data_IF_808192283852
#
_entry.id   IF_808192283852
#
_cell.length_a   1.000
_cell.length_b   1.000
_cell.length_c   1.000
_cell.angle_alpha   90.00
_cell.angle_beta   90.00
_cell.angle_gamma   90.00
#
_symmetry.space_group_name_H-M   'P 1'
#
loop_
_entity.id
_entity.type
_entity.pdbx_description
1 polymer ?
#
# COMPACT_ATOMS: atom_id res chain seq x y z
N UNK A 1 13.39 3.69 -1.78
CA UNK A 1 12.92 2.30 -1.98
C UNK A 1 13.83 1.73 -1.39
N UNK A 2 15.06 1.85 -1.24
CA UNK A 2 15.75 0.41 -0.15
C UNK A 2 15.47 0.28 0.94
N UNK A 3 15.52 1.16 1.67
CA UNK A 3 14.78 1.17 2.93
C UNK A 3 13.46 0.51 2.88
N UNK A 4 12.91 1.03 2.76
CA UNK A 4 11.43 0.74 2.64
C UNK A 4 11.23 -0.47 2.41
N UNK A 5 11.78 -1.52 1.08
CA UNK A 5 12.10 -2.72 1.20
C UNK A 5 12.00 -3.29 2.59
N UNK A 6 13.46 -3.12 2.90
CA UNK A 6 14.02 -3.81 4.22
C UNK A 6 13.21 -3.76 5.29
N UNK A 7 12.34 -2.44 5.82
CA UNK A 7 11.49 -2.53 6.68
C UNK A 7 10.35 -3.04 6.88
N UNK A 8 9.84 -3.48 5.38
CA UNK A 8 9.02 -4.24 4.97
C UNK A 8 8.84 -6.05 5.30
N UNK A 9 9.96 -6.41 4.75
CA UNK A 9 10.53 -7.79 5.22
C UNK A 9 11.07 -8.11 6.54
N UNK A 10 11.98 -7.07 7.35
CA UNK A 10 11.62 -7.33 8.67
C UNK A 10 10.70 -7.70 9.29
N UNK A 11 9.56 -6.62 9.37
CA UNK A 11 8.38 -6.53 10.32
C UNK A 11 7.82 -7.70 9.78
N UNK A 12 7.96 -8.12 8.27
CA UNK A 12 6.82 -9.12 8.13
C UNK A 12 7.89 -10.44 8.54
N UNK A 13 9.16 -10.77 8.56
CA UNK A 13 10.07 -11.62 9.02
C UNK A 13 9.32 -12.12 10.55
N UNK A 14 9.54 -10.91 11.08
CA UNK A 14 9.05 -11.20 12.69
C UNK A 14 7.71 -11.53 13.12
N UNK A 15 6.97 -10.55 12.15
CA UNK A 15 5.18 -10.78 12.51
C UNK A 15 5.06 -12.25 12.23
N UNK A 16 5.99 -12.74 10.89
CA UNK A 16 5.26 -14.30 10.69
C UNK A 16 6.09 -15.76 11.13
N UNK A 17 7.29 -15.49 12.04
CA UNK A 17 8.11 -16.17 12.46
C UNK A 17 8.46 -16.27 14.12
N UNK A 18 8.73 -14.94 14.99
CA UNK A 18 8.41 -14.61 16.13
C UNK A 18 7.17 -14.77 16.40
N UNK A 19 6.42 -13.85 15.85
CA UNK A 19 4.92 -13.56 16.69
C UNK A 19 3.89 -14.49 16.20
N UNK A 20 3.94 -15.17 15.28
CA UNK A 20 3.50 -16.50 14.29
C UNK A 20 1.89 -15.55 14.37
N UNK A 21 1.67 -13.79 14.04
CA UNK A 21 0.38 -13.39 13.62
C UNK A 21 0.50 -12.61 12.41
N UNK A 22 -0.73 -12.74 11.77
CA UNK A 22 -0.77 -11.55 10.69
C UNK A 22 -0.69 -10.35 10.79
N UNK A 23 0.05 -9.78 9.79
CA UNK A 23 0.61 -8.30 10.16
C UNK A 23 -0.35 -7.19 8.83
N UNK A 24 -0.42 -6.32 9.12
CA UNK A 24 -0.77 -5.24 8.34
C UNK A 24 -0.04 -3.88 8.08
N UNK A 25 -0.02 -3.40 7.25
CA UNK A 25 0.69 -2.11 6.80
C UNK A 25 -0.33 -1.36 7.24
N UNK A 26 -0.41 -0.81 8.10
CA UNK A 26 -1.47 0.17 8.02
C UNK A 26 -1.36 1.97 8.28
N UNK A 27 -0.17 2.39 7.85
CA UNK A 27 -0.18 3.60 7.23
C UNK A 27 0.79 3.38 6.09
N UNK A 28 0.58 4.26 5.11
CA UNK A 28 2.05 4.61 4.27
C UNK A 28 1.34 5.39 3.02
N UNK A 29 1.81 6.34 3.04
CA UNK A 29 1.84 7.19 1.77
C UNK A 29 3.06 8.70 1.54
N UNK A 30 2.90 8.92 0.13
CA UNK A 30 3.58 9.75 -0.46
C UNK A 30 3.18 11.51 -0.36
N UNK A 31 4.00 12.34 0.62
CA UNK A 31 3.78 13.43 0.69
C UNK A 31 3.89 14.60 -0.21
N UNK A 32 2.53 15.24 -0.30
CA UNK A 32 2.57 16.37 -1.70
C UNK A 32 3.76 17.27 -1.31
N UNK A 33 3.95 17.62 -0.17
CA UNK A 33 5.06 18.44 0.76
C UNK A 33 6.43 18.09 0.36
N UNK A 34 6.47 17.10 0.03
CA UNK A 34 8.11 16.60 -0.32
C UNK A 34 8.52 17.42 -1.59
N UNK A 35 9.97 17.39 -1.15
CA UNK A 35 10.27 17.82 -3.11
C UNK A 35 10.14 17.43 -3.97
N UNK A 36 10.38 17.94 -5.24
CA UNK A 36 10.12 17.12 -6.07
C UNK A 36 8.87 16.31 -6.62
N UNK A 37 7.86 16.47 -5.53
CA UNK A 37 6.39 15.51 -5.71
C UNK A 37 5.51 16.15 -7.21
N UNK A 38 5.19 15.12 -7.59
CA UNK A 38 4.31 14.71 -8.37
C UNK A 38 3.37 13.52 -8.30
N UNK A 39 1.89 13.47 -8.79
CA UNK A 39 1.15 12.39 -8.95
C UNK A 39 2.09 10.91 -9.45
N UNK A 40 2.61 11.17 -10.35
CA UNK A 40 3.50 10.26 -11.06
C UNK A 40 4.65 9.74 -10.09
N UNK A 41 4.80 10.24 -9.14
CA UNK A 41 5.67 9.64 -7.96
C UNK A 41 5.22 9.11 -6.80
N UNK A 42 3.54 9.52 -6.60
CA UNK A 42 3.05 9.08 -5.46
C UNK A 42 2.43 8.06 -6.11
N UNK A 43 2.13 8.04 -7.32
CA UNK A 43 1.62 6.54 -8.21
C UNK A 43 2.84 5.47 -8.21
N UNK A 44 4.31 5.94 -8.81
CA UNK A 44 5.35 4.61 -8.70
C UNK A 44 5.36 4.36 -7.62
N UNK A 45 5.70 5.53 -5.97
CA UNK A 45 5.51 5.13 -4.86
C UNK A 45 5.05 3.69 -3.99
N UNK A 46 3.03 4.10 -4.51
CA UNK A 46 2.50 3.03 -4.11
C UNK A 46 2.53 2.04 -4.60
N UNK A 47 2.75 1.77 -6.18
CA UNK A 47 3.00 0.56 -6.69
C UNK A 47 3.89 -0.13 -6.02
N UNK A 48 5.04 0.41 -5.86
CA UNK A 48 6.41 -0.35 -5.04
C UNK A 48 5.55 -0.93 -3.89
N UNK A 49 5.33 -0.54 -2.53
CA UNK A 49 4.77 -0.24 -1.44
C UNK A 49 3.24 -1.52 -1.78
N UNK A 50 3.02 -1.59 -3.01
CA UNK A 50 1.50 -2.84 -3.07
C UNK A 50 1.95 -3.98 -3.90
N UNK A 51 2.64 -3.91 -4.53
CA UNK A 51 3.99 -5.02 -5.25
C UNK A 51 4.87 -5.61 -4.53
N UNK A 52 5.08 -4.89 -3.27
CA UNK A 52 5.85 -6.08 -2.35
C UNK A 52 4.60 -6.27 -1.07
N UNK A 53 3.77 -5.61 -0.93
CA UNK A 53 2.46 -6.53 0.07
C UNK A 53 1.64 -7.72 -0.77
N UNK A 54 1.82 -7.67 -2.05
CA UNK A 54 1.41 -8.51 -2.68
C UNK A 54 2.42 -9.87 -2.92
N UNK A 55 3.59 -9.37 -3.11
CA UNK A 55 4.25 -10.34 -3.01
C UNK A 55 4.92 -11.43 -1.57
N UNK A 56 4.17 -10.11 -0.87
CA UNK A 56 4.88 -10.92 0.80
C UNK A 56 3.16 -11.94 0.97
N UNK A 57 2.70 -11.63 0.89
CA UNK A 57 0.51 -11.84 1.23
C UNK A 57 1.36 -13.40 -0.13
N UNK A 58 1.80 -13.50 -0.86
CA UNK A 58 1.72 -14.88 -1.46
C UNK A 58 2.62 -15.87 -0.71
N UNK A 59 3.40 -15.47 0.12
CA UNK A 59 4.02 -16.26 1.14
C UNK A 59 3.51 -16.52 2.46
N UNK A 60 2.31 -15.82 2.55
CA UNK A 60 1.18 -15.87 3.74
C UNK A 60 1.97 -14.84 4.92
N UNK A 61 1.62 -14.62 6.06
CA UNK A 61 1.92 -13.78 7.21
C UNK A 61 1.52 -12.51 6.75
N UNK A 62 0.52 -12.20 5.59
CA UNK A 62 0.54 -10.40 5.89
C UNK A 62 -1.11 -10.44 4.98
N UNK A 63 -1.88 -9.40 5.79
CA UNK A 63 -3.39 -9.35 5.62
C UNK A 63 -3.69 -8.01 4.25
N UNK A 64 -2.18 -7.27 4.22
CA UNK A 64 -2.84 -6.12 3.44
C UNK A 64 -2.34 -4.95 3.74
N UNK A 65 -2.79 -3.73 3.03
CA UNK A 65 -2.25 -2.36 3.61
C UNK A 65 -3.41 -1.17 3.52
N UNK A 66 -3.38 -0.03 4.51
CA UNK A 66 -3.96 0.74 4.39
C UNK A 66 -3.60 1.80 3.95
N UNK A 67 -4.05 2.62 2.69
CA UNK A 67 -3.40 3.87 2.49
C UNK A 67 -3.26 4.92 3.63
N UNK A 68 -2.56 5.69 3.80
CA UNK A 68 -3.12 7.17 4.80
C UNK A 68 -2.60 8.55 3.48
N UNK A 69 -3.74 9.22 3.33
CA UNK A 69 -5.35 9.22 3.67
C UNK A 69 -5.86 9.62 2.93
N UNK A 70 -7.27 8.51 2.41
CA UNK A 70 -8.43 8.92 1.48
C UNK A 70 -9.32 10.02 2.15
N UNK A 71 -9.38 11.38 1.00
CA UNK A 71 -10.27 12.30 1.91
C UNK A 71 -11.47 12.40 0.75
N UNK A 72 -12.67 12.95 1.20
CA UNK A 72 -13.71 13.55 0.71
C UNK A 72 -13.18 14.80 -0.06
N UNK A 73 -14.10 15.30 -1.84
CA UNK A 73 -13.52 16.11 -2.21
C UNK A 73 -13.63 17.42 -1.21
N UNK A 74 -12.84 18.59 -1.74
CA UNK A 74 -12.10 19.76 -0.63
C UNK A 74 -11.59 19.73 0.47
N UNK A 75 -11.38 18.36 0.68
CA UNK A 75 -10.84 18.36 2.31
C UNK A 75 -9.35 18.10 1.91
N UNK A 76 -8.49 18.60 1.07
CA UNK A 76 -6.80 18.10 0.64
C UNK A 76 -6.02 19.01 1.30
N UNK A 77 -5.99 19.98 2.51
CA UNK A 77 -5.66 20.98 2.63
C UNK A 77 -4.83 20.72 3.86
N UNK A 78 -4.49 19.66 4.55
CA UNK A 78 -4.36 19.68 6.23
C UNK A 78 -2.99 18.84 6.06
N UNK A 79 -2.58 17.88 5.74
CA UNK A 79 -1.09 16.87 6.21
C UNK A 79 0.20 16.86 4.90
N UNK A 80 -1.08 17.02 3.90
CA UNK A 80 0.13 16.49 2.20
C UNK A 80 0.10 14.87 2.03
N UNK A 81 -0.80 14.48 2.55
CA UNK A 81 -1.05 12.95 2.32
C UNK A 81 -2.54 12.52 1.46
N UNK A 82 -3.02 13.33 1.43
CA UNK A 82 -4.43 13.50 0.63
C UNK A 82 -4.72 12.93 -0.23
N UNK A 83 -5.60 12.36 -0.41
CA UNK A 83 -5.86 11.63 -1.89
C UNK A 83 -7.26 11.66 -1.90
N UNK A 84 -7.42 12.38 -3.02
CA UNK A 84 -9.67 12.46 -3.45
C UNK A 84 -9.25 11.65 -4.56
N UNK A 85 -9.84 10.62 -4.97
CA UNK A 85 -9.74 9.46 -5.39
C UNK A 85 -10.86 9.95 -6.30
N UNK A 86 -11.37 10.92 -6.97
CA UNK A 86 -11.93 11.85 -7.77
C UNK A 86 -11.04 12.53 -8.82
N UNK A 87 -10.29 13.33 -8.46
CA UNK A 87 -9.57 14.22 -8.66
C UNK A 87 -7.91 13.83 -9.10
N UNK A 88 -7.54 12.60 -8.78
CA UNK A 88 -6.48 11.72 -8.79
C UNK A 88 -6.98 10.47 -9.61
N UNK A 89 -7.32 10.29 -10.86
CA UNK A 89 -7.62 9.05 -11.58
C UNK A 89 -6.52 8.00 -11.65
N UNK A 90 -5.43 8.36 -12.04
CA UNK A 90 -4.26 7.39 -11.87
C UNK A 90 -3.82 6.87 -10.43
N UNK A 91 -3.79 7.50 -9.74
CA UNK A 91 -4.05 7.15 -8.19
C UNK A 91 -5.13 6.14 -7.54
N UNK A 92 -6.40 6.44 -7.86
CA UNK A 92 -7.23 5.51 -7.96
C UNK A 92 -6.92 4.23 -8.60
N UNK A 93 -6.89 4.16 -9.94
CA UNK A 93 -6.67 3.04 -11.01
C UNK A 93 -5.37 2.60 -10.35
N UNK A 94 -4.20 2.84 -9.51
CA UNK A 94 -3.21 1.95 -8.31
C UNK A 94 -4.24 1.31 -7.52
N UNK A 95 -4.57 2.14 -6.35
CA UNK A 95 -5.41 1.43 -5.52
C UNK A 95 -6.30 0.40 -5.92
N UNK A 96 -7.32 0.90 -7.15
CA UNK A 96 -8.49 -0.17 -7.61
C UNK A 96 -7.28 -1.82 -8.23
N UNK A 97 -6.32 -1.46 -8.74
CA UNK A 97 -5.12 -2.22 -9.41
C UNK A 97 -5.03 -3.51 -7.80
N UNK A 98 -4.48 -2.82 -7.15
CA UNK A 98 -4.46 -3.57 -6.08
C UNK A 98 -5.37 -4.80 -5.31
N UNK A 99 -6.43 -3.63 -5.13
CA UNK A 99 -7.15 -4.70 -4.36
C UNK A 99 -7.67 -5.73 -5.55
N UNK A 100 -7.86 -5.33 -6.58
CA UNK A 100 -8.22 -6.67 -7.73
C UNK A 100 -6.88 -7.94 -7.40
N UNK A 101 -5.95 -7.66 -7.51
CA UNK A 101 -5.23 -8.39 -7.41
C UNK A 101 -4.69 -9.22 -5.86
N UNK A 102 -5.05 -8.51 -5.02
CA UNK A 102 -5.43 -9.24 -3.84
C UNK A 102 -6.51 -9.78 -3.41
N UNK A 103 -7.59 -9.70 -4.26
CA UNK A 103 -8.80 -10.42 -4.14
C UNK A 103 -8.61 -11.73 -5.43
N UNK A 104 -8.10 -11.59 -6.25
CA UNK A 104 -7.89 -12.88 -7.25
C UNK A 104 -6.58 -13.71 -6.51
N UNK A 105 -5.66 -13.31 -5.55
CA UNK A 105 -4.78 -13.61 -4.60
C UNK A 105 -5.52 -14.44 -3.41
N UNK A 106 -6.26 -14.12 -3.05
CA UNK A 106 -7.42 -14.73 -1.95
C UNK A 106 -7.99 -16.13 -2.70
N UNK A 107 -8.69 -15.93 -3.63
CA UNK A 107 -8.94 -16.59 -3.96
C UNK A 107 -8.39 -17.94 -4.83
N UNK A 108 -7.10 -17.87 -5.02
CA UNK A 108 -6.34 -19.01 -5.51
C UNK A 108 -5.39 -19.41 -4.28
N UNK A 109 -5.67 -18.60 -3.40
CA UNK A 109 -5.30 -20.02 -1.98
C UNK A 109 -6.70 -20.61 -1.33
N UNK A 110 -7.60 -19.68 -1.42
CA UNK A 110 -9.09 -20.07 -0.57
C UNK A 110 -9.53 -21.68 -1.68
N UNK A 111 -9.01 -21.79 -3.00
CA UNK A 111 -9.35 -22.39 -3.72
C UNK A 111 -8.63 -24.36 -2.60
N UNK A 112 -9.09 -25.40 -2.59
CA UNK A 112 -8.84 -26.61 -1.97
C UNK A 112 -7.76 -27.41 -2.88
#
# INVERSE_FOLDING_TARGET
MAFMRRWMTSHWTDSRTLLKKPMVFTEFGKSSKDRGFSIASRDSFLNAIYSNICSLARSGGIGGGLLWQLVAEGMESYSGYEIDLFQTPSTSSVISQQSRQMTALEHKISRP
#
